data_IF_057927196489
#
_entry.id   IF_057927196489
#
_cell.length_a   1.000
_cell.length_b   1.000
_cell.length_c   1.000
_cell.angle_alpha   90.00
_cell.angle_beta   90.00
_cell.angle_gamma   90.00
#
_symmetry.space_group_name_H-M   'P 1'
#
loop_
_entity.id
_entity.type
_entity.pdbx_description
1 polymer ?
#
# COMPACT_ATOMS: atom_id res chain seq x y z
N UNK A 1 22.22 -74.06 -0.94
CA UNK A 1 21.26 -73.36 -0.64
C UNK A 1 21.69 -72.11 -0.41
N UNK A 2 21.94 -71.09 -0.53
CA UNK A 2 21.94 -69.03 -0.41
C UNK A 2 21.04 -68.70 -0.58
N UNK A 3 20.48 -68.00 0.92
CA UNK A 3 19.59 -66.93 1.01
C UNK A 3 20.14 -65.57 0.43
N UNK A 4 19.93 -65.17 -0.48
CA UNK A 4 20.36 -63.76 -0.58
C UNK A 4 18.66 -62.49 -0.12
N UNK A 5 19.18 -62.20 0.96
CA UNK A 5 18.31 -61.01 1.42
C UNK A 5 18.86 -59.58 0.84
N UNK A 6 17.16 -59.48 -0.03
CA UNK A 6 16.59 -57.90 -0.47
C UNK A 6 16.46 -57.10 0.43
N UNK A 7 17.49 -56.17 0.88
CA UNK A 7 17.86 -54.85 1.27
C UNK A 7 16.83 -53.94 0.43
N UNK A 8 15.82 -53.22 0.57
CA UNK A 8 14.80 -52.36 0.22
C UNK A 8 15.06 -51.34 1.13
N UNK A 9 15.82 -50.28 0.19
CA UNK A 9 16.29 -48.82 0.35
C UNK A 9 15.09 -48.12 0.74
N UNK A 10 14.13 -47.88 1.54
CA UNK A 10 13.40 -46.96 1.43
C UNK A 10 14.32 -45.55 1.48
N UNK A 11 14.44 -44.51 0.12
CA UNK A 11 14.72 -43.43 0.88
C UNK A 11 13.80 -42.35 0.78
N UNK A 12 13.46 -41.53 2.09
CA UNK A 12 12.50 -41.16 2.18
C UNK A 12 13.04 -40.13 1.44
N UNK A 13 12.48 -38.89 0.30
CA UNK A 13 12.72 -37.84 -0.02
C UNK A 13 12.09 -37.05 0.79
N UNK A 14 12.47 -36.35 1.60
CA UNK A 14 12.12 -34.87 2.24
C UNK A 14 12.43 -34.27 1.47
N UNK A 15 11.19 -33.64 0.78
CA UNK A 15 10.97 -32.70 0.15
C UNK A 15 11.09 -31.33 0.91
N UNK A 16 12.00 -30.94 1.29
CA UNK A 16 12.66 -29.83 1.92
C UNK A 16 11.28 -28.65 0.68
N UNK A 17 10.78 -27.92 1.08
CA UNK A 17 10.44 -26.96 0.58
C UNK A 17 10.87 -25.67 1.11
N UNK A 18 11.45 -25.37 -0.16
CA UNK A 18 12.67 -24.18 -0.17
C UNK A 18 11.50 -22.76 0.60
N UNK A 19 11.42 -22.44 1.51
CA UNK A 19 10.96 -21.21 1.80
C UNK A 19 11.73 -20.22 1.07
N UNK A 20 11.05 -19.34 0.21
CA UNK A 20 11.51 -18.80 -0.53
C UNK A 20 11.84 -17.51 0.38
N UNK A 21 13.27 -17.30 0.65
CA UNK A 21 14.16 -16.70 1.61
C UNK A 21 13.66 -15.18 0.40
N UNK A 22 12.64 -14.56 1.94
CA UNK A 22 12.37 -13.25 1.56
C UNK A 22 13.69 -12.24 1.53
N UNK A 23 13.56 -11.65 0.22
CA UNK A 23 14.76 -10.42 0.23
C UNK A 23 14.15 -8.80 0.61
N UNK A 24 14.99 -8.26 0.77
CA UNK A 24 14.99 -7.03 0.98
C UNK A 24 15.15 -5.79 0.18
N UNK A 25 14.73 -5.14 -0.15
CA UNK A 25 15.04 -3.91 -0.65
C UNK A 25 16.31 -3.52 -0.28
N UNK A 26 17.62 -3.09 -1.01
CA UNK A 26 18.48 -2.83 -0.84
C UNK A 26 18.78 -1.56 -0.59
N UNK A 27 17.98 -0.22 -0.82
CA UNK A 27 17.59 0.93 -0.38
C UNK A 27 17.83 1.60 0.85
N UNK A 28 18.02 2.36 1.73
CA UNK A 28 17.70 2.93 2.59
C UNK A 28 17.51 3.90 3.18
N UNK A 29 16.01 4.11 3.34
CA UNK A 29 15.42 5.51 3.42
C UNK A 29 15.45 6.02 4.59
N UNK A 30 15.94 6.75 4.40
CA UNK A 30 16.39 7.98 5.40
C UNK A 30 15.38 8.71 6.05
N UNK A 31 15.30 8.94 6.98
CA UNK A 31 13.99 9.78 8.04
C UNK A 31 14.31 11.17 7.07
N UNK A 32 12.69 11.58 7.04
CA UNK A 32 12.75 13.24 6.61
C UNK A 32 13.24 14.14 7.42
N UNK A 33 12.97 15.49 6.83
CA UNK A 33 13.09 16.76 8.09
C UNK A 33 12.02 16.71 8.73
N UNK A 34 11.24 16.57 8.50
CA UNK A 34 9.82 16.46 9.18
C UNK A 34 9.25 15.39 10.11
N UNK A 35 10.01 14.17 10.15
CA UNK A 35 10.15 13.17 10.94
C UNK A 35 9.52 11.72 10.37
N UNK A 36 9.34 11.57 8.93
CA UNK A 36 8.40 10.28 8.41
C UNK A 36 10.07 9.49 8.19
N UNK A 37 9.62 8.42 8.52
CA UNK A 37 10.52 7.67 7.91
C UNK A 37 9.74 5.84 7.36
N UNK A 38 10.63 5.48 5.98
CA UNK A 38 10.19 4.71 5.39
C UNK A 38 10.95 3.20 5.88
N UNK A 39 10.54 1.94 6.52
CA UNK A 39 11.43 0.74 6.49
C UNK A 39 11.04 -0.22 5.69
N UNK A 40 11.69 -0.86 4.98
CA UNK A 40 11.61 -1.91 3.98
C UNK A 40 11.59 -3.34 4.95
N UNK A 41 10.62 -3.86 5.21
CA UNK A 41 9.97 -5.03 5.74
C UNK A 41 10.95 -6.64 4.79
N UNK A 42 10.36 -6.46 4.00
CA UNK A 42 10.34 -7.52 2.91
C UNK A 42 10.08 -7.45 1.29
N UNK A 43 11.08 -7.53 0.47
CA UNK A 43 10.35 -7.71 -1.07
C UNK A 43 11.02 -8.32 -1.74
N UNK A 44 9.69 -8.95 -2.63
CA UNK A 44 9.77 -9.95 -3.69
C UNK A 44 9.74 -9.33 -4.95
N UNK A 45 10.49 -9.38 -5.70
CA UNK A 45 10.39 -8.53 -7.21
C UNK A 45 11.26 -9.32 -7.87
N UNK A 46 10.44 -8.63 -9.60
CA UNK A 46 11.10 -9.58 -10.40
C UNK A 46 12.57 -9.04 -10.95
N UNK A 47 13.07 -7.74 -10.11
CA UNK A 47 14.08 -6.91 -10.49
C UNK A 47 15.07 -7.81 -9.99
N UNK A 48 14.99 -8.21 -8.60
CA UNK A 48 15.68 -9.34 -7.86
C UNK A 48 15.73 -10.43 -8.27
N UNK A 49 15.04 -11.11 -8.96
CA UNK A 49 14.66 -12.20 -8.99
C UNK A 49 15.37 -11.98 -11.08
N UNK A 50 16.06 -11.72 -10.96
CA UNK A 50 17.09 -11.92 -12.42
C UNK A 50 15.69 -11.50 -13.20
N UNK A 51 14.86 -10.77 -13.59
CA UNK A 51 13.78 -10.35 -14.60
C UNK A 51 12.53 -11.66 -14.62
N UNK A 52 12.69 -12.60 -13.97
CA UNK A 52 11.78 -13.22 -13.90
C UNK A 52 10.33 -13.18 -13.29
N UNK A 53 9.33 -13.19 -13.62
CA UNK A 53 7.95 -13.41 -12.97
C UNK A 53 7.69 -13.91 -11.34
N UNK A 54 7.35 -12.78 -10.99
CA UNK A 54 7.08 -13.44 -8.86
C UNK A 54 5.58 -13.14 -9.03
N UNK A 55 5.24 -14.21 -8.52
CA UNK A 55 3.69 -14.19 -7.80
C UNK A 55 3.78 -14.37 -6.63
N UNK A 56 2.65 -14.16 -5.86
CA UNK A 56 2.49 -14.36 -4.34
C UNK A 56 2.51 -15.75 -3.81
N UNK A 57 2.85 -16.24 -2.96
CA UNK A 57 2.98 -18.24 -2.77
C UNK A 57 3.42 -18.96 -3.45
N UNK A 58 4.01 -18.07 -5.04
CA UNK A 58 4.52 -19.00 -5.48
C UNK A 58 3.62 -19.87 -6.65
N UNK A 59 2.28 -19.69 -6.57
CA UNK A 59 1.21 -20.14 -7.02
C UNK A 59 1.46 -19.44 -9.04
N UNK A 60 1.24 -20.57 -9.82
CA UNK A 60 0.70 -20.19 -11.01
C UNK A 60 -0.65 -19.77 -11.28
N UNK A 61 -1.16 -18.97 -12.45
CA UNK A 61 -2.02 -18.68 -12.71
C UNK A 61 -2.35 -16.97 -13.04
N UNK A 62 -3.35 -15.98 -13.02
CA UNK A 62 -3.53 -15.11 -12.39
C UNK A 62 -4.37 -14.76 -11.61
N UNK A 63 -2.66 -14.31 -10.74
CA UNK A 63 -3.37 -13.05 -9.74
C UNK A 63 -3.26 -11.76 -9.45
N UNK A 64 -3.97 -11.31 -9.44
CA UNK A 64 -4.48 -10.01 -9.64
C UNK A 64 -4.75 -8.77 -8.21
N UNK A 65 -5.75 -8.97 -7.91
CA UNK A 65 -5.69 -8.56 -6.92
C UNK A 65 -5.14 -8.23 -5.54
N UNK A 66 -5.12 -7.09 -4.68
CA UNK A 66 -4.75 -7.72 -3.75
C UNK A 66 -5.73 -6.57 -2.11
N UNK A 67 -5.74 -7.51 -1.09
CA UNK A 67 -6.18 -5.95 0.12
C UNK A 67 -5.79 -6.65 0.93
N UNK A 68 -5.55 -5.98 2.00
CA UNK A 68 -4.84 -6.09 3.53
C UNK A 68 -5.79 -5.72 4.59
N UNK A 69 -5.34 -6.86 5.66
CA UNK A 69 -6.53 -6.60 6.55
C UNK A 69 -6.27 -7.74 7.83
N UNK A 70 -5.81 -7.60 9.11
CA UNK A 70 -5.48 -8.05 10.56
C UNK A 70 -3.88 -8.78 10.51
N UNK A 71 -3.31 -7.56 9.34
CA UNK A 71 -2.22 -8.69 9.63
C UNK A 71 -1.53 -9.32 8.18
N UNK A 72 -2.79 -9.64 7.71
CA UNK A 72 -2.37 -10.56 6.16
C UNK A 72 -2.88 -9.57 5.26
N UNK A 73 -2.38 -10.15 4.15
CA UNK A 73 -2.61 -9.76 2.77
C UNK A 73 -3.22 -11.07 2.40
N UNK A 74 -4.02 -10.61 1.41
CA UNK A 74 -4.73 -11.41 0.67
C UNK A 74 -5.13 -11.20 -1.00
N UNK A 75 -4.39 -12.16 -1.90
CA UNK A 75 -4.44 -12.13 -3.39
C UNK A 75 -5.49 -12.74 -3.78
N UNK A 76 -5.86 -12.24 -4.95
CA UNK A 76 -7.03 -13.07 -5.82
C UNK A 76 -6.12 -13.67 -6.53
N UNK A 77 -6.23 -15.30 -7.24
CA UNK A 77 -5.95 -16.17 -7.71
C UNK A 77 -6.62 -16.93 -8.55
N UNK A 78 -6.33 -17.23 -9.92
CA UNK A 78 -7.35 -17.93 -10.61
C UNK A 78 -6.17 -18.68 -11.60
N UNK A 79 -6.55 -20.23 -11.45
CA UNK A 79 -5.89 -21.07 -12.47
C UNK A 79 -6.58 -22.70 -13.02
N UNK A 80 -6.13 -23.06 -13.33
CA UNK A 80 -7.07 -24.34 -13.86
C UNK A 80 -7.76 -25.41 -12.90
N UNK A 81 -7.73 -25.01 -11.97
CA UNK A 81 -7.65 -25.66 -10.76
C UNK A 81 -9.04 -25.06 -10.24
N UNK A 82 -9.10 -23.50 -10.40
CA UNK A 82 -10.22 -22.74 -9.67
C UNK A 82 -10.11 -21.18 -9.41
N UNK A 83 -10.80 -21.17 -8.26
CA UNK A 83 -10.64 -19.51 -7.87
C UNK A 83 -10.18 -19.82 -6.46
N UNK A 84 -8.48 -18.69 -5.88
CA UNK A 84 -8.42 -19.15 -4.72
C UNK A 84 -8.25 -17.47 -4.28
N UNK A 85 -7.78 -17.82 -2.63
CA UNK A 85 -7.63 -16.26 -2.35
C UNK A 85 -6.16 -16.80 -2.08
N UNK A 86 -4.96 -16.17 -2.03
CA UNK A 86 -3.36 -16.71 -1.43
C UNK A 86 -2.99 -15.81 -0.22
N UNK A 87 -3.52 -16.19 0.72
CA UNK A 87 -3.22 -15.17 2.17
C UNK A 87 -1.68 -15.47 2.95
N UNK A 88 -1.07 -14.31 2.75
CA UNK A 88 -0.06 -13.97 2.75
C UNK A 88 0.26 -13.25 4.36
N UNK A 89 1.33 -13.73 5.48
CA UNK A 89 1.86 -12.63 6.06
C UNK A 89 1.93 -11.17 5.58
N UNK A 90 1.60 -10.09 6.12
CA UNK A 90 1.71 -9.01 5.74
C UNK A 90 2.90 -8.35 5.66
N UNK A 91 3.85 -8.72 6.87
CA UNK A 91 4.82 -8.64 7.58
C UNK A 91 5.80 -8.81 6.86
N UNK A 92 5.94 -9.89 6.99
CA UNK A 92 6.77 -11.03 6.34
C UNK A 92 6.87 -11.35 4.81
N UNK A 93 5.80 -11.22 4.06
CA UNK A 93 5.43 -11.62 2.55
C UNK A 93 5.24 -13.30 2.60
N UNK A 94 5.06 -13.89 3.42
CA UNK A 94 5.36 -15.49 3.99
C UNK A 94 3.96 -16.14 3.27
N UNK A 95 3.83 -17.01 2.86
CA UNK A 95 2.96 -17.75 2.22
C UNK A 95 2.41 -18.74 3.64
N UNK A 96 1.20 -18.05 4.07
CA UNK A 96 0.25 -18.36 5.03
C UNK A 96 -0.65 -20.03 4.91
N UNK A 97 -1.38 -19.91 4.13
CA UNK A 97 -2.28 -20.62 3.32
C UNK A 97 -2.84 -20.21 1.84
N UNK A 98 -3.12 -21.15 1.58
CA UNK A 98 -4.43 -21.26 0.02
C UNK A 98 -5.90 -21.42 -0.12
N UNK A 99 -6.88 -20.35 0.25
CA UNK A 99 -8.16 -20.99 0.42
C UNK A 99 -8.82 -20.72 -0.85
N UNK A 100 -9.49 -22.00 -1.18
CA UNK A 100 -9.83 -22.58 -2.32
C UNK A 100 -11.48 -21.64 -1.53
N UNK A 101 -11.91 -20.53 -2.94
CA UNK A 101 -12.98 -20.80 -3.08
C UNK A 101 -14.51 -21.29 -3.40
N UNK A 102 -15.75 -21.67 -3.05
CA UNK A 102 -16.51 -22.13 -3.21
C UNK A 102 -16.58 -22.03 -5.36
N UNK A 103 -17.22 -22.95 -6.37
CA UNK A 103 -17.32 -22.84 -7.43
C UNK A 103 -19.07 -22.45 -8.08
N UNK A 104 -19.51 -22.81 -7.46
CA UNK A 104 -21.00 -21.95 -7.36
C UNK A 104 -21.28 -20.77 -6.74
N UNK A 105 -20.17 -19.92 -5.93
CA UNK A 105 -20.39 -18.36 -6.04
C UNK A 105 -20.18 -17.76 -7.30
N UNK A 106 -19.66 -18.45 -8.30
CA UNK A 106 -19.11 -17.23 -9.94
C UNK A 106 -20.51 -18.29 -10.65
N UNK A 107 -21.61 -18.67 -9.81
CA UNK A 107 -22.60 -19.50 -11.16
C UNK A 107 -23.40 -18.29 -11.37
N UNK A 108 -24.41 -18.20 -12.17
CA UNK A 108 -25.32 -17.11 -12.60
C UNK A 108 -26.56 -18.60 -12.94
N UNK A 109 -27.12 -19.27 -12.07
CA UNK A 109 -28.10 -20.70 -12.67
C UNK A 109 -26.80 -21.42 -12.86
N UNK A 110 -26.70 -22.27 -14.14
CA UNK A 110 -25.79 -23.43 -14.89
C UNK A 110 -24.69 -22.31 -15.21
N UNK A 111 -24.78 -21.27 -15.45
CA UNK A 111 -23.59 -20.23 -16.69
C UNK A 111 -22.79 -20.19 -15.26
N UNK A 112 -21.29 -20.35 -15.68
CA UNK A 112 -20.27 -19.56 -14.82
C UNK A 112 -19.82 -18.37 -15.43
N UNK A 113 -20.15 -17.39 -14.52
CA UNK A 113 -18.72 -16.27 -14.54
C UNK A 113 -17.55 -16.14 -15.22
N UNK A 114 -17.35 -15.28 -16.31
CA UNK A 114 -16.05 -14.93 -16.92
C UNK A 114 -14.93 -14.47 -15.63
N UNK A 115 -13.97 -14.67 -16.10
CA UNK A 115 -12.49 -14.14 -15.36
C UNK A 115 -13.53 -13.84 -14.13
N UNK A 116 -13.51 -15.39 -12.95
CA UNK A 116 -13.66 -15.00 -11.82
C UNK A 116 -12.80 -14.63 -10.99
N UNK A 117 -12.68 -14.28 -9.45
CA UNK A 117 -11.87 -13.89 -8.36
C UNK A 117 -10.62 -13.20 -9.44
N UNK A 118 -10.73 -12.10 -9.64
CA UNK A 118 -9.94 -10.66 -10.05
C UNK A 118 -9.84 -9.95 -9.09
N UNK A 119 -10.37 -8.76 -8.31
CA UNK A 119 -10.03 -8.34 -7.24
C UNK A 119 -10.88 -8.73 -6.20
N UNK A 120 -10.30 -8.12 -4.74
CA UNK A 120 -10.53 -8.37 -3.60
C UNK A 120 -10.36 -6.86 -3.01
N UNK A 121 -10.93 -6.83 -1.55
CA UNK A 121 -11.50 -5.68 -1.05
C UNK A 121 -11.97 -6.07 0.40
N UNK A 122 -11.48 -5.05 1.03
CA UNK A 122 -11.61 -5.26 2.74
C UNK A 122 -12.94 -3.53 2.82
N UNK A 123 -13.61 -4.14 3.93
CA UNK A 123 -14.44 -2.92 4.04
C UNK A 123 -14.27 -1.89 5.44
N UNK A 124 -14.74 -1.16 5.38
CA UNK A 124 -14.64 -0.30 6.97
C UNK A 124 -14.57 -1.43 8.06
N UNK A 125 -15.12 -2.87 8.45
CA UNK A 125 -15.59 -3.08 9.13
C UNK A 125 -14.43 -4.56 9.42
N UNK A 126 -13.43 -4.83 8.45
CA UNK A 126 -12.61 -5.87 8.15
C UNK A 126 -13.29 -6.93 7.48
N UNK A 127 -14.23 -7.18 6.70
CA UNK A 127 -14.59 -7.68 6.30
C UNK A 127 -14.20 -8.35 4.87
N UNK A 128 -13.98 -9.12 3.95
CA UNK A 128 -13.43 -9.42 2.73
C UNK A 128 -14.22 -9.76 1.72
N UNK A 129 -13.89 -9.40 0.59
CA UNK A 129 -15.10 -9.41 -0.52
C UNK A 129 -14.48 -9.45 -1.76
N UNK A 130 -15.00 -10.39 -2.99
CA UNK A 130 -14.12 -10.78 -3.76
C UNK A 130 -14.93 -10.48 -5.19
N UNK A 131 -14.52 -10.40 -6.31
CA UNK A 131 -15.21 -9.70 -7.53
C UNK A 131 -14.78 -11.14 -8.30
N UNK A 132 -15.56 -10.73 -9.63
CA UNK A 132 -15.05 -11.41 -10.95
C UNK A 132 -14.57 -9.92 -11.66
N UNK A 133 -14.02 -10.09 -13.09
CA UNK A 133 -14.55 -9.00 -13.72
C UNK A 133 -15.10 -9.22 -14.65
N UNK A 134 -15.90 -8.16 -15.41
CA UNK A 134 -16.90 -8.08 -16.35
C UNK A 134 -16.42 -7.63 -17.67
N UNK A 135 -16.13 -8.30 -18.46
CA UNK A 135 -16.11 -7.44 -20.02
C UNK A 135 -17.07 -7.51 -20.73
N UNK A 136 -16.88 -6.75 -21.75
CA UNK A 136 -17.71 -6.83 -22.95
C UNK A 136 -18.74 -7.58 -23.41
N UNK A 137 -20.22 -6.82 -23.54
CA UNK A 137 -21.40 -7.58 -23.98
C UNK A 137 -21.55 -7.88 -25.21
N UNK A 138 -19.98 -8.22 -25.94
CA UNK A 138 -20.69 -8.19 -27.74
C UNK A 138 -20.64 -9.93 -28.03
N UNK A 139 -20.09 -10.72 -26.92
CA UNK A 139 -19.48 -12.02 -27.01
C UNK A 139 -20.93 -12.68 -26.74
N UNK A 140 -20.69 -13.87 -27.38
CA UNK A 140 -21.32 -15.45 -26.60
C UNK A 140 -21.47 -15.74 -25.58
N UNK A 141 -20.50 -15.22 -24.62
CA UNK A 141 -20.07 -15.40 -23.13
C UNK A 141 -20.64 -14.63 -22.57
N UNK A 142 -21.54 -15.09 -21.83
CA UNK A 142 -22.52 -14.26 -20.57
C UNK A 142 -21.51 -13.84 -19.27
N UNK A 143 -20.96 -12.67 -20.00
CA UNK A 143 -19.89 -12.04 -18.62
C UNK A 143 -20.77 -10.45 -18.12
N UNK A 144 -22.11 -10.15 -18.14
CA UNK A 144 -22.43 -9.29 -18.34
C UNK A 144 -22.72 -8.57 -16.87
N UNK A 145 -22.41 -9.65 -15.80
CA UNK A 145 -22.60 -9.71 -14.18
C UNK A 145 -21.83 -9.69 -13.75
N UNK A 146 -21.32 -8.38 -13.21
CA UNK A 146 -20.61 -8.02 -12.04
C UNK A 146 -21.23 -8.53 -10.51
N UNK A 147 -20.36 -9.18 -9.98
CA UNK A 147 -20.55 -9.49 -8.82
C UNK A 147 -19.73 -9.51 -8.11
N UNK A 148 -20.00 -8.83 -6.84
CA UNK A 148 -19.77 -8.87 -5.27
C UNK A 148 -19.67 -9.72 -4.38
N UNK A 149 -19.50 -10.58 -3.61
CA UNK A 149 -19.10 -11.87 -2.78
C UNK A 149 -18.36 -11.48 -1.60
N UNK A 150 -19.15 -11.35 -0.56
CA UNK A 150 -18.55 -11.59 0.91
C UNK A 150 -17.71 -12.89 0.97
N UNK A 151 -16.68 -12.91 2.01
CA UNK A 151 -16.37 -14.13 1.91
C UNK A 151 -15.79 -14.50 3.40
N UNK A 152 -16.20 -15.78 4.26
CA UNK A 152 -15.92 -15.86 5.55
C UNK A 152 -14.58 -16.74 5.36
N UNK A 153 -13.94 -16.19 5.10
CA UNK A 153 -11.94 -17.01 5.34
C UNK A 153 -12.28 -18.15 6.72
N UNK A 154 -12.50 -17.48 7.67
CA UNK A 154 -12.19 -18.48 8.86
C UNK A 154 -13.05 -20.25 8.64
N UNK A 155 -14.51 -19.95 7.89
CA UNK A 155 -14.98 -20.79 7.23
C UNK A 155 -13.92 -22.21 6.59
N UNK A 156 -14.61 -23.75 7.04
CA UNK A 156 -14.05 -24.93 6.05
C UNK A 156 -14.89 -25.64 5.87
N UNK A 157 -15.63 -25.88 4.44
CA UNK A 157 -15.48 -24.67 3.16
C UNK A 157 -15.74 -23.40 3.42
N UNK A 158 -15.63 -22.59 3.09
CA UNK A 158 -15.33 -20.92 3.13
C UNK A 158 -16.88 -20.89 2.36
N UNK A 159 -17.47 -19.96 3.78
CA UNK A 159 -18.61 -19.32 3.42
C UNK A 159 -19.20 -18.04 2.89
N UNK A 160 -19.74 -17.88 2.08
CA UNK A 160 -19.92 -16.80 0.93
C UNK A 160 -20.76 -16.07 1.32
N UNK A 161 -21.37 -14.83 0.83
CA UNK A 161 -22.91 -14.17 0.63
C UNK A 161 -22.78 -13.16 -0.62
N UNK A 162 -23.29 -13.54 -1.64
CA UNK A 162 -23.64 -12.33 -2.70
C UNK A 162 -24.24 -11.09 -2.22
N UNK A 163 -23.59 -10.13 -2.11
CA UNK A 163 -23.50 -8.48 -1.98
C UNK A 163 -24.28 -7.82 -3.02
N UNK A 164 -23.42 -8.08 -4.10
CA UNK A 164 -23.89 -7.13 -5.23
C UNK A 164 -23.80 -8.30 -6.61
N UNK A 165 -25.07 -8.01 -7.14
CA UNK A 165 -25.26 -9.47 -8.58
C UNK A 165 -25.80 -8.04 -9.40
N UNK A 166 -24.77 -7.21 -10.52
CA UNK A 166 -25.40 -6.33 -11.06
C UNK A 166 -25.38 -6.91 -12.53
N UNK A 167 -25.98 -6.62 -13.26
CA UNK A 167 -26.40 -6.30 -15.04
C UNK A 167 -25.56 -4.94 -15.19
N UNK A 168 -24.34 -4.54 -15.91
CA UNK A 168 -24.16 -3.46 -16.22
C UNK A 168 -25.14 -2.87 -17.07
N UNK A 169 -25.51 -1.06 -16.91
CA UNK A 169 -26.26 -0.58 -17.62
C UNK A 169 -26.22 -0.35 -19.08
N UNK A 170 -27.13 -0.51 -20.45
CA UNK A 170 -27.33 -1.49 -21.29
C UNK A 170 -26.97 0.20 -22.04
N UNK A 171 -26.55 1.10 -21.67
CA UNK A 171 -26.33 2.94 -21.96
C UNK A 171 -24.88 2.60 -21.92
N UNK A 172 -24.11 1.72 -21.36
CA UNK A 172 -22.77 1.91 -21.27
C UNK A 172 -22.27 1.29 -22.67
N UNK A 173 -20.91 1.66 -22.96
CA UNK A 173 -20.38 1.46 -24.48
C UNK A 173 -19.91 -0.17 -24.36
N UNK A 174 -20.53 -0.95 -25.46
CA UNK A 174 -20.18 -2.73 -25.41
C UNK A 174 -18.75 -2.81 -25.73
N UNK A 175 -17.72 -1.20 -25.91
CA UNK A 175 -16.07 -1.98 -25.46
C UNK A 175 -15.80 -1.75 -24.00
N UNK A 176 -16.68 -1.57 -23.33
CA UNK A 176 -16.46 -1.62 -21.60
C UNK A 176 -16.00 -2.37 -20.87
N UNK A 177 -15.27 -2.20 -20.19
CA UNK A 177 -14.61 -3.67 -19.04
C UNK A 177 -14.97 -3.05 -17.74
N UNK A 178 -15.51 -4.06 -16.46
CA UNK A 178 -15.43 -3.75 -15.45
C UNK A 178 -14.11 -4.68 -14.73
N UNK A 179 -13.21 -3.76 -14.10
CA UNK A 179 -11.90 -4.48 -13.69
C UNK A 179 -11.64 -5.01 -11.96
N UNK A 180 -12.44 -3.48 -11.47
CA UNK A 180 -12.16 -3.45 -9.92
C UNK A 180 -13.33 -2.45 -9.55
N UNK A 181 -13.18 -2.89 -8.16
CA UNK A 181 -14.52 -1.97 -7.61
C UNK A 181 -13.23 -1.46 -6.38
N UNK A 182 -14.56 -0.54 -5.53
CA UNK A 182 -13.80 0.03 -4.48
C UNK A 182 -15.24 0.00 -3.44
N UNK A 183 -15.17 0.48 -1.97
CA UNK A 183 -16.17 -0.07 -0.99
C UNK A 183 -16.06 0.78 0.37
N UNK A 184 -16.97 0.84 0.82
CA UNK A 184 -16.89 1.92 1.94
C UNK A 184 -18.43 1.74 2.69
N UNK A 185 -17.85 1.77 4.31
CA UNK A 185 -18.73 1.17 5.02
C UNK A 185 -18.73 0.26 5.55
N UNK A 186 -19.43 -0.25 6.65
CA UNK A 186 -19.68 -1.94 7.46
C UNK A 186 -20.92 -2.63 6.07
N UNK A 187 -20.12 -3.02 5.13
CA UNK A 187 -20.78 -3.41 4.15
C UNK A 187 -22.02 -5.04 4.29
N UNK A 188 -21.47 -5.18 5.39
CA UNK A 188 -22.00 -6.57 5.60
C UNK A 188 -23.48 -6.17 6.52
N UNK A 189 -23.10 -5.31 7.61
CA UNK A 189 -23.81 -5.45 8.82
C UNK A 189 -24.19 -3.91 8.91
N UNK A 190 -23.97 -2.98 8.00
CA UNK A 190 -24.34 -2.06 8.43
C UNK A 190 -25.03 -1.05 6.67
N UNK A 191 -24.56 0.16 6.74
CA UNK A 191 -24.93 1.02 5.26
C UNK A 191 -23.46 0.86 4.65
N UNK A 192 -22.98 1.10 3.22
CA UNK A 192 -22.64 1.61 2.74
C UNK A 192 -22.28 2.06 1.09
N UNK A 193 -20.93 2.12 0.73
CA UNK A 193 -21.62 2.06 -0.83
C UNK A 193 -20.14 1.07 -1.25
N UNK A 194 -21.26 0.74 -3.22
CA UNK A 194 -20.10 0.17 -3.69
C UNK A 194 -19.82 0.57 -4.82
N UNK A 195 -18.41 0.50 -5.36
CA UNK A 195 -18.23 1.96 -7.02
C UNK A 195 -17.27 1.25 -7.62
N UNK A 196 -17.92 1.15 -9.24
CA UNK A 196 -17.56 0.20 -10.09
C UNK A 196 -17.06 1.76 -10.73
N UNK A 197 -15.54 1.37 -11.38
CA UNK A 197 -14.68 2.37 -12.20
C UNK A 197 -15.05 1.84 -13.55
N UNK A 198 -15.46 2.27 -14.57
CA UNK A 198 -15.31 1.64 -16.27
C UNK A 198 -14.51 2.05 -17.21
N UNK A 199 -13.83 1.16 -17.43
CA UNK A 199 -12.47 0.89 -17.86
C UNK A 199 -12.95 0.86 -19.32
N UNK A 200 -12.16 2.14 -20.33
CA UNK A 200 -12.57 2.50 -21.86
C UNK A 200 -11.41 3.00 -22.40
N UNK A 201 -11.38 3.58 -23.32
CA UNK A 201 -10.61 4.82 -23.88
C UNK A 201 -11.55 5.95 -25.40
N UNK A 202 -12.81 5.03 -25.06
CA UNK A 202 -14.35 5.90 -25.73
C UNK A 202 -14.77 7.02 -24.77
N UNK A 203 -15.48 8.10 -24.77
CA UNK A 203 -16.00 9.33 -24.01
C UNK A 203 -17.48 8.19 -23.69
N UNK A 204 -17.58 8.48 -22.23
CA UNK A 204 -18.80 8.02 -21.73
C UNK A 204 -18.39 6.37 -21.21
N UNK A 205 -17.28 5.51 -21.51
CA UNK A 205 -16.71 4.66 -20.52
C UNK A 205 -15.64 5.00 -19.78
N UNK A 206 -14.58 5.26 -20.11
CA UNK A 206 -13.32 5.89 -19.37
C UNK A 206 -13.61 6.76 -18.13
N UNK A 207 -14.57 7.31 -18.54
CA UNK A 207 -15.03 8.85 -17.44
C UNK A 207 -16.25 8.09 -16.84
N UNK A 208 -16.44 7.51 -16.41
CA UNK A 208 -17.88 6.67 -15.77
C UNK A 208 -17.69 5.84 -15.03
N UNK A 209 -18.53 5.99 -13.12
CA UNK A 209 -18.52 5.45 -12.72
C UNK A 209 -20.17 5.38 -11.84
N UNK A 210 -19.84 3.78 -11.34
CA UNK A 210 -21.17 3.20 -11.27
C UNK A 210 -21.57 2.95 -10.37
N UNK A 211 -22.35 3.65 -9.30
CA UNK A 211 -22.53 3.42 -7.45
C UNK A 211 -23.65 2.91 -6.85
N UNK A 212 -23.64 2.21 -6.44
CA UNK A 212 -24.53 1.01 -5.39
C UNK A 212 -24.34 1.62 -4.00
N UNK A 213 -25.59 1.81 -3.47
CA UNK A 213 -26.13 1.72 -2.00
C UNK A 213 -26.39 0.61 -1.68
N UNK A 214 -25.76 0.21 -0.25
CA UNK A 214 -25.99 -1.17 0.29
C UNK A 214 -26.21 -0.86 1.57
N UNK A 215 -26.68 -2.00 1.92
CA UNK A 215 -28.07 -1.95 3.50
C UNK A 215 -27.81 -3.15 3.99
N UNK A 216 -27.04 -3.96 4.76
CA UNK A 216 -26.80 -5.20 5.75
C UNK A 216 -26.33 -6.54 4.22
N UNK A 217 -25.31 -5.99 4.26
CA UNK A 217 -24.91 -7.06 3.10
C UNK A 217 -25.68 -6.99 2.07
N UNK A 218 -26.09 -5.90 0.96
CA UNK A 218 -27.64 -6.07 0.18
C UNK A 218 -27.78 -5.01 -0.68
N UNK A 219 -26.76 -4.75 -1.68
CA UNK A 219 -26.74 -3.49 -2.61
C UNK A 219 -27.95 -3.80 -3.40
N UNK A 220 -28.65 -2.39 -3.76
CA UNK A 220 -29.29 -1.82 -4.59
C UNK A 220 -29.11 -2.12 -6.14
N UNK A 221 -28.95 -3.20 -6.35
CA UNK A 221 -28.49 -3.00 -7.70
C UNK A 221 -29.77 -2.81 -9.03
N UNK A 222 -31.14 -2.84 -8.59
CA UNK A 222 -32.16 -2.10 -9.49
C UNK A 222 -32.04 -0.60 -9.69
N UNK A 223 -31.13 -0.22 -8.85
CA UNK A 223 -31.22 1.39 -8.56
C UNK A 223 -29.35 2.02 -8.77
N UNK A 224 -28.56 1.55 -9.70
CA UNK A 224 -27.50 2.66 -9.73
C UNK A 224 -27.18 3.80 -9.91
N UNK A 225 -26.50 4.08 -9.29
CA UNK A 225 -26.17 5.76 -9.64
C UNK A 225 -25.22 5.81 -10.73
N UNK A 226 -25.28 6.50 -12.02
CA UNK A 226 -24.20 6.40 -12.88
C UNK A 226 -23.40 7.92 -12.51
N UNK A 227 -22.24 8.06 -12.09
CA UNK A 227 -21.70 9.37 -12.13
C UNK A 227 -20.43 9.57 -13.42
N UNK A 228 -20.66 10.84 -13.92
CA UNK A 228 -19.93 11.24 -15.19
C UNK A 228 -18.88 12.02 -14.58
N UNK A 229 -17.43 11.55 -14.54
CA UNK A 229 -16.31 12.56 -13.91
C UNK A 229 -16.17 13.51 -14.96
N UNK A 230 -16.02 15.20 -14.36
CA UNK A 230 -15.67 15.96 -15.08
C UNK A 230 -14.06 16.08 -15.86
N UNK A 231 -14.16 16.52 -16.81
CA UNK A 231 -12.61 16.35 -16.74
C UNK A 231 -11.89 17.69 -16.02
N UNK A 232 -10.53 17.56 -15.69
CA UNK A 232 -9.68 18.30 -15.05
C UNK A 232 -8.65 18.92 -16.34
N UNK A 233 -8.19 18.78 -17.85
CA UNK A 233 -8.53 19.29 -18.84
C UNK A 233 -8.97 19.09 -19.65
N UNK A 234 -10.22 20.42 -19.84
CA UNK A 234 -11.13 20.03 -21.36
C UNK A 234 -10.31 19.84 -22.80
N UNK A 235 -9.56 20.14 -22.61
CA UNK A 235 -8.63 19.87 -24.13
C UNK A 235 -8.50 18.18 -24.05
N UNK A 236 -8.02 17.23 -23.35
CA UNK A 236 -7.72 15.69 -23.48
C UNK A 236 -9.22 15.20 -22.97
N UNK A 237 -9.38 14.23 -24.02
CA UNK A 237 -10.78 13.49 -23.64
C UNK A 237 -9.50 12.63 -22.59
N UNK A 238 -10.57 12.35 -21.75
CA UNK A 238 -10.37 12.06 -20.63
C UNK A 238 -10.80 10.33 -20.87
N UNK A 239 -10.71 9.38 -21.19
CA UNK A 239 -11.17 8.07 -21.17
C UNK A 239 -9.74 7.17 -19.88
N UNK A 240 -10.02 6.99 -19.16
CA UNK A 240 -9.07 6.14 -18.16
C UNK A 240 -7.89 5.27 -18.62
N UNK A 241 -8.59 4.80 -19.11
CA UNK A 241 -7.98 3.71 -20.31
C UNK A 241 -8.34 2.21 -19.62
N UNK A 242 -7.47 1.34 -19.60
CA UNK A 242 -7.41 -0.03 -19.05
C UNK A 242 -7.63 0.07 -17.51
N UNK A 243 -8.41 -1.11 -16.73
CA UNK A 243 -8.20 -1.12 -15.05
C UNK A 243 -8.10 0.26 -14.69
N UNK A 244 -8.80 0.91 -14.70
CA UNK A 244 -8.67 1.93 -13.44
C UNK A 244 -9.48 1.39 -12.16
N UNK A 245 -8.66 3.10 -11.02
CA UNK A 245 -9.28 2.41 -9.69
C UNK A 245 -9.83 3.11 -9.23
N UNK A 246 -10.95 3.07 -8.32
CA UNK A 246 -11.25 3.72 -6.97
C UNK A 246 -10.53 3.67 -5.56
N UNK A 247 -10.63 5.13 -5.00
CA UNK A 247 -10.43 4.98 -3.54
C UNK A 247 -11.16 5.90 -3.14
N UNK A 248 -12.18 4.98 -2.34
CA UNK A 248 -13.17 6.17 -1.55
C UNK A 248 -12.76 6.44 -0.60
N UNK A 249 -12.24 7.93 -0.01
CA UNK A 249 -11.83 8.44 1.21
C UNK A 249 -13.33 7.89 2.52
N UNK A 250 -14.61 8.79 1.87
CA UNK A 250 -15.24 8.73 2.66
C UNK A 250 -16.80 8.82 2.02
N UNK A 251 -18.28 9.54 2.58
CA UNK A 251 -19.09 9.57 1.65
C UNK A 251 -19.40 10.67 0.64
N UNK A 252 -17.85 11.52 0.62
CA UNK A 252 -18.22 12.72 -0.15
C UNK A 252 -17.17 12.76 -0.92
N UNK A 253 -16.02 12.18 -0.87
CA UNK A 253 -15.15 12.35 -2.05
C UNK A 253 -14.54 10.50 -2.22
N UNK A 254 -14.07 10.35 -3.29
CA UNK A 254 -12.96 9.68 -3.64
C UNK A 254 -11.82 9.84 -4.57
N UNK A 255 -10.78 9.29 -4.87
CA UNK A 255 -9.75 9.24 -5.56
C UNK A 255 -10.26 8.34 -6.95
N UNK A 256 -10.10 8.95 -8.23
CA UNK A 256 -10.02 8.17 -9.69
C UNK A 256 -8.36 8.26 -10.36
N UNK A 257 -8.16 6.72 -10.64
CA UNK A 257 -7.21 7.01 -11.66
C UNK A 257 -7.49 5.98 -12.74
N UNK A 258 -6.42 5.67 -13.73
CA UNK A 258 -6.62 4.49 -14.76
C UNK A 258 -4.97 4.70 -15.58
N UNK A 259 -5.08 3.88 -16.57
CA UNK A 259 -3.63 4.02 -17.80
C UNK A 259 -3.08 4.88 -18.05
N UNK A 260 -4.16 6.09 -18.09
CA UNK A 260 -4.62 7.10 -19.18
C UNK A 260 -4.98 8.57 -18.57
N UNK A 261 -4.81 8.41 -16.72
CA UNK A 261 -5.14 9.26 -16.13
C UNK A 261 -4.35 9.03 -15.00
N UNK A 262 -3.45 10.44 -14.31
CA UNK A 262 -3.72 10.21 -13.18
C UNK A 262 -4.33 10.38 -12.03
N UNK A 263 -4.16 10.36 -10.61
CA UNK A 263 -5.06 10.28 -9.29
C UNK A 263 -5.85 11.50 -9.35
N UNK A 264 -6.87 11.41 -9.76
CA UNK A 264 -7.78 12.52 -9.39
C UNK A 264 -8.56 12.47 -8.25
N UNK A 265 -9.01 14.02 -7.50
CA UNK A 265 -10.25 13.72 -6.33
C UNK A 265 -11.09 14.36 -7.00
N UNK A 266 -12.43 13.29 -6.67
CA UNK A 266 -13.49 14.14 -7.36
C UNK A 266 -14.51 13.54 -5.87
N UNK A 267 -15.42 14.97 -6.05
CA UNK A 267 -17.04 14.54 -5.17
C UNK A 267 -17.72 13.08 -5.52
N UNK A 268 -18.54 12.81 -4.79
CA UNK A 268 -19.59 12.10 -5.46
C UNK A 268 -20.77 12.79 -6.32
N UNK A 269 -20.24 14.02 -6.74
CA UNK A 269 -21.52 13.73 -7.87
C UNK A 269 -20.34 13.49 -9.13
N UNK A 270 -19.13 13.47 -9.09
CA UNK A 270 -18.21 13.24 -10.19
C UNK A 270 -17.44 15.04 -10.63
N UNK A 271 -17.30 15.49 -9.71
CA UNK A 271 -16.88 17.22 -10.03
C UNK A 271 -15.62 16.73 -9.51
N UNK A 272 -14.59 17.59 -10.43
CA UNK A 272 -13.07 17.41 -9.97
C UNK A 272 -12.72 18.65 -8.86
N UNK A 273 -12.38 17.84 -8.02
CA UNK A 273 -11.69 18.79 -6.47
C UNK A 273 -10.88 19.24 -6.68
N UNK A 274 -9.41 18.37 -6.92
CA UNK A 274 -7.96 18.51 -7.22
C UNK A 274 -7.49 17.24 -7.79
N UNK A 275 -6.24 17.24 -8.00
CA UNK A 275 -5.59 16.10 -8.49
C UNK A 275 -3.97 16.92 -9.19
N UNK A 276 -3.51 15.60 -10.07
CA UNK A 276 -2.05 15.88 -10.84
C UNK A 276 -2.53 17.08 -12.10
N UNK A 277 -2.06 17.54 -12.28
CA UNK A 277 -2.33 18.94 -13.40
C UNK A 277 -1.01 18.38 -14.02
N UNK A 278 -1.92 18.55 -15.29
CA UNK A 278 -0.82 18.56 -16.57
C UNK A 278 0.82 17.64 -16.47
N UNK A 279 0.64 16.16 -16.27
CA UNK A 279 1.29 15.66 -15.47
C UNK A 279 2.78 16.04 -15.29
N UNK A 280 2.57 16.93 -14.14
CA UNK A 280 3.31 17.23 -13.26
C UNK A 280 2.77 16.88 -12.13
N UNK A 281 3.77 16.98 -11.09
CA UNK A 281 4.86 17.45 -11.25
C UNK A 281 5.72 16.26 -10.16
N UNK A 282 5.58 15.06 -9.59
CA UNK A 282 6.56 14.61 -9.09
C UNK A 282 6.56 13.23 -9.29
N UNK A 283 5.90 12.48 -9.99
CA UNK A 283 6.32 11.65 -10.93
C UNK A 283 6.40 11.83 -12.12
N UNK A 284 8.26 10.95 -12.55
CA UNK A 284 8.54 11.44 -14.02
C UNK A 284 7.30 10.84 -15.05
N UNK A 285 7.33 11.94 -15.99
CA UNK A 285 6.20 11.74 -17.26
C UNK A 285 5.45 10.91 -17.47
N UNK A 286 4.56 10.03 -16.50
CA UNK A 286 3.57 8.84 -16.78
C UNK A 286 2.35 9.40 -17.73
N UNK A 287 2.16 9.27 -18.32
CA UNK A 287 0.21 9.57 -19.10
C UNK A 287 -0.79 9.16 -17.91
N UNK A 288 -0.77 8.20 -17.10
CA UNK A 288 -1.59 7.81 -16.06
C UNK A 288 -1.06 6.96 -15.00
N UNK A 289 -1.86 6.55 -13.94
CA UNK A 289 -1.55 5.48 -13.08
C UNK A 289 -2.30 4.79 -12.65
N UNK A 290 -1.77 3.70 -12.14
CA UNK A 290 -3.05 2.28 -12.04
C UNK A 290 -2.83 1.76 -10.50
N UNK A 291 -3.10 3.05 -9.15
CA UNK A 291 -3.29 2.19 -8.27
C UNK A 291 -2.83 3.87 -7.11
N UNK A 292 -3.60 4.18 -6.59
CA UNK A 292 -3.95 4.81 -5.64
C UNK A 292 -4.75 4.98 -4.20
N UNK A 293 -3.59 5.24 -3.42
CA UNK A 293 -4.30 4.98 -1.48
C UNK A 293 -4.32 5.96 -0.86
N UNK A 294 -5.30 6.55 -0.25
CA UNK A 294 -5.14 7.37 0.97
C UNK A 294 -4.80 7.25 2.40
N UNK A 295 -4.07 7.69 3.55
CA UNK A 295 -4.49 7.13 4.46
C UNK A 295 -3.85 8.64 5.13
N UNK A 296 -4.51 8.56 6.58
CA UNK A 296 -4.35 9.09 7.97
C UNK A 296 -3.09 8.50 8.52
N UNK A 297 -2.22 9.04 9.11
CA UNK A 297 -1.27 8.75 10.09
C UNK A 297 -0.86 9.65 11.30
N UNK A 298 -1.40 9.91 12.66
CA UNK A 298 -1.19 10.67 13.39
C UNK A 298 -1.32 12.20 13.29
N UNK A 299 -2.88 11.94 12.57
CA UNK A 299 -3.18 13.87 12.32
C UNK A 299 -2.63 13.95 10.88
N UNK A 300 -1.64 13.49 10.25
CA UNK A 300 -1.00 13.60 8.82
C UNK A 300 -1.75 13.17 7.81
N UNK A 301 -1.95 13.21 6.60
CA UNK A 301 -2.70 12.77 5.45
C UNK A 301 -1.29 12.25 4.29
N UNK A 302 -1.45 11.44 4.04
CA UNK A 302 -0.36 10.45 2.80
C UNK A 302 -1.06 10.25 1.62
N UNK A 303 -0.45 10.16 0.48
CA UNK A 303 -1.29 9.55 -0.86
C UNK A 303 0.09 8.68 -1.11
N UNK A 304 -0.56 7.55 -1.43
CA UNK A 304 0.64 6.77 -2.26
C UNK A 304 -0.13 6.42 -3.50
N UNK A 305 0.66 6.32 -4.80
CA UNK A 305 0.42 6.72 -5.99
C UNK A 305 1.35 5.51 -6.94
N UNK A 306 0.52 4.51 -7.21
CA UNK A 306 1.34 3.68 -8.45
C UNK A 306 2.18 4.76 -9.44
N UNK A 307 3.15 4.31 -9.63
CA UNK A 307 4.32 4.90 -10.21
C UNK A 307 4.90 4.31 -11.59
N UNK A 308 5.19 4.64 -12.48
CA UNK A 308 6.25 4.14 -13.65
C UNK A 308 7.36 4.74 -13.85
N UNK A 309 8.39 4.32 -14.25
CA UNK A 309 9.53 5.86 -14.46
C UNK A 309 9.32 6.25 -15.86
N UNK A 310 9.25 5.98 -16.54
CA UNK A 310 8.79 6.53 -18.01
C UNK A 310 7.62 6.59 -19.07
N UNK A 311 7.68 6.95 -20.07
CA UNK A 311 6.72 6.32 -20.80
C UNK A 311 6.78 5.48 -21.65
N UNK A 312 7.88 4.57 -21.00
CA UNK A 312 8.25 3.29 -21.41
C UNK A 312 6.82 2.17 -20.50
N UNK A 313 6.39 1.68 -21.52
CA UNK A 313 5.80 0.60 -20.59
C UNK A 313 6.05 -0.75 -19.98
N UNK A 314 7.49 -1.07 -20.10
CA UNK A 314 8.37 -1.54 -19.59
C UNK A 314 9.23 -1.60 -18.30
N UNK A 315 8.80 -0.31 -18.13
CA UNK A 315 9.34 0.53 -17.15
C UNK A 315 9.48 -0.13 -15.67
N UNK A 316 10.37 -0.26 -14.63
CA UNK A 316 9.91 -0.65 -13.31
C UNK A 316 8.93 -0.08 -12.91
N UNK A 317 7.65 -0.92 -12.17
CA UNK A 317 6.77 -0.39 -11.36
C UNK A 317 7.30 0.12 -9.70
N UNK A 318 6.83 1.40 -9.58
CA UNK A 318 7.59 1.57 -8.53
C UNK A 318 6.31 2.21 -7.26
N UNK A 319 6.11 3.04 -6.29
CA UNK A 319 4.98 3.90 -5.59
C UNK A 319 6.23 5.14 -5.10
N UNK A 320 4.81 6.05 -5.02
CA UNK A 320 5.45 7.61 -4.86
C UNK A 320 4.49 7.74 -3.51
N UNK A 321 5.00 8.07 -2.19
CA UNK A 321 4.34 8.57 -1.22
C UNK A 321 4.54 9.95 -0.90
N UNK A 322 3.33 10.96 -1.17
CA UNK A 322 3.56 12.36 -0.72
C UNK A 322 2.75 12.44 0.51
N UNK A 323 3.15 13.40 1.09
CA UNK A 323 2.96 13.86 2.27
C UNK A 323 1.65 15.21 1.65
N UNK A 324 0.47 15.29 1.89
CA UNK A 324 -0.17 16.65 2.38
C UNK A 324 0.13 17.79 3.27
N UNK A 325 0.11 18.92 2.87
CA UNK A 325 0.38 20.05 3.73
C UNK A 325 -0.63 20.30 5.09
N UNK A 326 -2.36 20.11 4.55
CA UNK A 326 -2.87 20.18 5.54
C UNK A 326 -3.90 18.89 5.16
N UNK A 327 -5.07 19.00 6.02
CA UNK A 327 -6.29 18.33 5.97
C UNK A 327 -7.27 18.76 4.30
N UNK A 328 -6.68 19.81 3.93
CA UNK A 328 -7.52 20.36 2.68
C UNK A 328 -6.85 19.52 1.02
N UNK A 329 -6.18 18.48 1.25
CA UNK A 329 -5.73 17.31 0.63
C UNK A 329 -5.10 18.18 -1.08
N UNK A 330 -4.50 19.54 -0.90
CA UNK A 330 -4.02 20.23 -1.70
C UNK A 330 -3.15 19.26 -2.66
N UNK A 331 -2.76 18.86 -3.71
CA UNK A 331 -2.34 18.47 -4.30
C UNK A 331 -0.79 19.48 -5.21
N UNK A 332 -1.11 20.96 -5.36
CA UNK A 332 -0.45 22.05 -5.44
C UNK A 332 0.76 21.81 -4.30
N UNK A 333 0.54 22.02 -2.86
CA UNK A 333 1.48 21.83 -1.77
C UNK A 333 1.35 20.58 -0.95
N UNK A 334 1.14 19.52 -2.02
CA UNK A 334 2.16 18.47 -1.29
C UNK A 334 3.55 18.18 -1.80
N UNK A 335 4.11 16.90 -0.66
CA UNK A 335 5.98 17.37 -0.47
C UNK A 335 5.86 15.43 -0.92
N UNK A 336 6.34 14.94 -2.33
CA UNK A 336 7.10 13.79 -2.44
C UNK A 336 8.12 13.51 -0.88
N UNK A 337 7.88 12.42 0.13
CA UNK A 337 8.97 11.90 0.57
C UNK A 337 9.73 10.84 0.43
N UNK A 338 9.22 9.47 -0.63
CA UNK A 338 9.76 8.39 -0.93
C UNK A 338 9.21 7.92 -2.39
N UNK A 339 10.13 7.20 -2.68
CA UNK A 339 9.74 6.70 -4.03
C UNK A 339 10.27 5.19 -3.90
N UNK A 340 9.56 3.89 -3.87
CA UNK A 340 9.47 2.75 -3.41
C UNK A 340 9.22 1.83 -4.24
N UNK A 341 9.67 0.42 -4.45
CA UNK A 341 11.03 0.07 -4.41
C UNK A 341 11.79 0.84 -4.89
N UNK A 342 12.80 1.45 -4.78
CA UNK A 342 14.17 2.09 -5.47
C UNK A 342 14.22 1.69 -7.14
N UNK A 343 15.19 0.76 -6.75
CA UNK A 343 14.81 -0.03 -8.46
C UNK A 343 13.61 -0.59 -9.12
N UNK A 344 12.60 -0.17 -8.11
CA UNK A 344 10.78 -0.74 -8.86
C UNK A 344 10.78 -2.67 -8.54
N UNK A 345 9.25 -2.62 -8.84
CA UNK A 345 9.23 -4.03 -8.72
C UNK A 345 9.85 -5.20 -10.06
N UNK A 346 9.75 -4.46 -11.28
CA UNK A 346 10.21 -4.96 -12.43
C UNK A 346 9.53 -4.40 -13.88
N UNK A 347 9.19 -5.00 -15.06
CA UNK A 347 8.60 -4.03 -16.01
C UNK A 347 7.95 -5.10 -16.80
N UNK A 348 7.27 -6.04 -16.31
CA UNK A 348 6.71 -6.79 -17.17
C UNK A 348 5.08 -6.20 -17.48
N UNK A 349 5.26 -6.40 -18.75
CA UNK A 349 3.93 -5.70 -19.93
C UNK A 349 2.84 -5.75 -19.17
N UNK A 350 1.68 -5.52 -18.99
CA UNK A 350 0.02 -5.58 -18.39
C UNK A 350 0.36 -5.23 -16.65
N UNK A 351 1.69 -5.72 -16.39
CA UNK A 351 1.70 -5.16 -14.79
C UNK A 351 1.05 -4.21 -14.26
N UNK A 352 1.96 -2.87 -15.23
CA UNK A 352 1.51 -1.60 -14.88
C UNK A 352 -0.46 -1.15 -14.60
N UNK A 353 -0.73 -2.56 -15.03
CA UNK A 353 -2.51 -1.99 -14.62
C UNK A 353 -2.95 -2.69 -13.63
N UNK A 354 -2.56 -3.23 -13.12
CA UNK A 354 -2.64 -3.92 -11.43
C UNK A 354 -1.73 -3.13 -10.11
N UNK A 355 -1.00 -2.25 -10.46
CA UNK A 355 -0.14 -1.93 -9.01
C UNK A 355 -1.15 -1.77 -8.17
N UNK A 356 -0.60 -2.22 -6.76
CA UNK A 356 -1.94 -1.85 -5.92
C UNK A 356 -0.51 -1.59 -4.49
N UNK A 357 -1.20 -0.37 -4.27
CA UNK A 357 -0.79 -0.25 -2.77
C UNK A 357 -1.99 -0.64 -1.97
N UNK A 358 -1.04 -1.19 -0.28
CA UNK A 358 -2.79 -1.07 0.55
C UNK A 358 -2.13 -0.39 2.12
N UNK A 359 -2.69 -0.23 2.68
CA UNK A 359 -2.44 0.46 4.27
C UNK A 359 -3.12 -0.10 4.98
N UNK A 360 -2.55 -0.72 6.07
CA UNK A 360 -3.04 -0.74 7.54
C UNK A 360 -2.71 -0.18 8.29
N UNK A 361 -3.49 0.83 8.90
CA UNK A 361 -2.93 1.44 10.48
C UNK A 361 -2.92 0.54 11.44
N UNK A 362 -1.86 0.71 11.83
CA UNK A 362 -1.71 -0.52 13.33
C UNK A 362 -0.68 0.20 14.42
N UNK A 363 -1.06 -0.63 15.56
CA UNK A 363 -0.37 -0.03 16.70
C UNK A 363 0.86 0.17 16.58
N UNK A 364 1.88 1.09 17.35
CA UNK A 364 2.82 1.55 17.13
C UNK A 364 3.53 1.67 18.94
N UNK A 365 4.75 1.81 19.65
CA UNK A 365 5.12 2.31 20.45
C UNK A 365 4.48 3.62 21.25
N UNK A 366 4.40 3.40 22.14
CA UNK A 366 4.32 5.07 22.61
C UNK A 366 2.87 5.88 22.79
N UNK A 367 2.22 4.50 22.35
CA UNK A 367 0.47 5.04 21.76
C UNK A 367 0.67 5.82 20.23
N UNK A 368 1.47 5.51 19.41
CA UNK A 368 2.11 6.00 17.95
C UNK A 368 1.12 5.11 17.30
N UNK A 369 0.53 5.40 16.63
CA UNK A 369 0.40 4.92 15.12
C UNK A 369 1.41 4.60 13.98
N UNK A 370 1.37 3.23 13.18
CA UNK A 370 1.96 3.22 12.49
C UNK A 370 1.31 2.38 10.98
N UNK A 371 2.04 2.72 9.76
CA UNK A 371 1.34 2.35 8.83
C UNK A 371 2.03 0.85 8.22
N UNK A 372 1.43 -0.36 8.09
CA UNK A 372 1.76 -1.39 7.24
C UNK A 372 1.17 -1.20 6.11
N UNK A 373 2.28 -0.85 5.07
CA UNK A 373 2.09 -0.46 3.48
C UNK A 373 2.68 -1.84 2.85
N UNK A 374 1.58 -2.43 2.16
CA UNK A 374 2.08 -3.45 1.65
C UNK A 374 1.48 -3.27 -0.35
N UNK A 375 2.31 -3.22 -0.93
CA UNK A 375 2.68 -3.34 -2.53
C UNK A 375 2.52 -4.65 -3.57
N UNK A 376 2.11 -4.52 -4.13
CA UNK A 376 2.35 -5.58 -5.42
C UNK A 376 1.63 -4.64 -6.53
N UNK A 377 2.45 -5.60 -7.48
CA UNK A 377 2.20 -5.84 -9.04
C UNK A 377 2.10 -7.32 -10.41
N UNK A 378 1.05 -7.01 -10.79
CA UNK A 378 0.99 -8.23 -11.26
C UNK A 378 2.24 -8.72 -12.08
N UNK A 379 2.67 -10.39 -11.62
CA UNK A 379 4.04 -10.99 -12.00
C UNK A 379 5.45 -9.95 -11.74
N UNK A 380 4.90 -9.21 -11.35
CA UNK A 380 6.25 -7.34 -11.23
C UNK A 380 7.00 -8.33 -9.45
N UNK A 381 5.67 -8.46 -8.81
CA UNK A 381 6.20 -8.63 -7.50
C UNK A 381 5.18 -8.20 -6.60
N UNK A 382 5.79 -7.76 -4.92
CA UNK A 382 5.03 -7.77 -3.89
C UNK A 382 6.06 -7.05 -2.80
N UNK A 383 6.02 -6.44 -2.21
CA UNK A 383 7.02 -5.93 -0.61
C UNK A 383 5.92 -5.73 0.21
N UNK A 384 6.66 -5.66 1.43
CA UNK A 384 6.06 -5.00 2.52
C UNK A 384 6.77 -3.87 3.10
N UNK A 385 6.43 -2.69 3.56
CA UNK A 385 7.15 -1.27 4.43
C UNK A 385 6.22 -1.01 5.63
N UNK A 386 7.27 -0.89 6.22
CA UNK A 386 6.78 -0.09 7.65
C UNK A 386 6.88 1.65 7.82
N UNK A 387 5.62 2.59 7.59
CA UNK A 387 5.66 3.90 7.37
C UNK A 387 5.50 4.39 8.72
N UNK A 388 6.16 5.35 9.67
CA UNK A 388 6.27 6.24 10.92
C UNK A 388 6.49 7.44 10.67
N UNK A 389 5.80 8.76 11.05
CA UNK A 389 5.80 10.02 10.68
C UNK A 389 6.14 11.01 12.28
N UNK A 390 6.36 10.04 13.49
CA UNK A 390 7.12 10.39 14.61
C UNK A 390 8.15 9.66 14.79
N UNK A 391 9.35 9.71 14.05
CA UNK A 391 10.69 9.88 14.13
C UNK A 391 11.01 10.89 14.42
N UNK A 392 11.66 11.04 15.77
CA UNK A 392 12.77 12.46 16.22
C UNK A 392 13.54 12.76 15.76
N UNK A 393 14.06 13.00 14.52
CA UNK A 393 15.02 13.63 13.62
C UNK A 393 15.88 14.34 14.62
N UNK A 394 15.40 15.26 15.95
CA UNK A 394 16.01 15.67 16.48
C UNK A 394 16.75 14.32 18.12
N UNK A 395 17.51 14.51 18.53
CA UNK A 395 17.94 14.23 20.42
C UNK A 395 16.09 13.97 21.01
N UNK A 396 16.18 12.80 21.20
CA UNK A 396 14.55 12.94 22.05
C UNK A 396 15.06 13.79 23.33
N UNK A 397 14.30 14.70 23.99
CA UNK A 397 14.77 15.08 25.48
C UNK A 397 14.30 13.85 25.72
N UNK A 398 15.28 13.35 26.69
CA UNK A 398 15.45 11.96 27.59
C UNK A 398 14.36 12.54 28.46
N UNK A 399 13.17 12.55 28.72
CA UNK A 399 12.64 12.81 30.40
C UNK A 399 13.03 12.24 31.72
N UNK A 400 14.51 12.26 31.49
CA UNK A 400 15.51 12.14 32.96
C UNK A 400 15.57 13.11 33.68
N UNK A 401 16.05 13.13 34.45
CA UNK A 401 16.06 14.44 35.74
C UNK A 401 16.99 15.09 35.08
N UNK A 402 16.84 16.39 34.89
CA UNK A 402 17.11 17.67 34.11
C UNK A 402 18.86 18.15 34.59
N UNK A 403 19.67 17.36 33.70
CA UNK A 403 21.32 18.08 33.69
C UNK A 403 20.98 19.23 33.90
N UNK A 404 21.14 20.06 35.17
CA UNK A 404 21.66 21.45 35.94
C UNK A 404 22.48 21.46 35.06
N UNK A 405 23.12 22.67 33.96
CA UNK A 405 23.92 23.33 33.18
C UNK A 405 24.14 24.83 33.31
N UNK A 406 24.93 25.30 33.05
CA UNK A 406 24.95 26.68 32.08
C UNK A 406 25.97 27.12 31.06
N UNK A 407 25.93 27.62 30.36
CA UNK A 407 26.62 27.99 29.40
C UNK A 407 27.07 29.31 29.34
N UNK A 408 28.23 30.07 29.48
CA UNK A 408 28.80 31.38 29.36
C UNK A 408 30.08 31.32 28.22
N UNK A 409 29.75 32.26 26.89
CA UNK A 409 30.16 31.57 25.84
C UNK A 409 30.85 30.58 25.15
N UNK A 410 31.79 30.22 25.07
CA UNK A 410 31.81 28.57 24.29
C UNK A 410 32.43 27.87 25.58
N UNK A 411 31.90 28.04 26.51
CA UNK A 411 32.29 27.30 28.24
C UNK A 411 30.73 26.66 28.56
N UNK A 412 30.94 25.15 28.52
CA UNK A 412 29.44 24.71 28.89
C UNK A 412 30.08 24.14 30.56
N UNK A 413 29.48 24.37 31.73
CA UNK A 413 29.74 24.19 32.95
C UNK A 413 28.36 22.96 33.19
N UNK A 414 28.38 21.79 33.84
CA UNK A 414 27.34 21.08 34.82
C UNK A 414 28.24 21.42 35.99
N UNK A 415 26.47 21.51 36.95
CA UNK A 415 26.30 21.65 38.44
C UNK A 415 25.94 19.99 38.71
N UNK A 416 26.78 19.51 39.34
CA UNK A 416 26.62 18.51 39.80
C UNK A 416 28.18 17.91 39.51
N UNK A 417 28.14 16.46 40.13
CA UNK A 417 29.74 15.49 40.76
C UNK A 417 29.29 14.79 38.91
N UNK A 418 29.79 15.63 37.70
CA UNK A 418 30.77 14.84 36.94
C UNK A 418 31.63 13.96 36.69
N UNK A 419 31.81 12.06 36.28
CA UNK A 419 33.10 11.72 36.28
C UNK A 419 34.01 11.84 34.76
N UNK A 420 32.60 12.67 34.20
CA UNK A 420 33.45 12.69 32.34
C UNK A 420 32.04 13.39 31.41
N UNK A 421 32.62 14.33 30.70
CA UNK A 421 31.64 15.07 30.13
C UNK A 421 31.93 14.78 28.74
N UNK A 422 31.49 14.57 27.98
CA UNK A 422 31.85 14.50 26.38
C UNK A 422 30.75 15.80 25.60
N UNK A 423 31.39 16.53 24.80
CA UNK A 423 30.49 16.96 23.71
C UNK A 423 30.40 16.66 22.41
N UNK A 424 29.55 16.40 21.68
CA UNK A 424 29.85 15.89 20.43
C UNK A 424 29.02 16.62 19.47
N UNK A 425 29.22 16.59 18.08
CA UNK A 425 28.75 17.65 16.65
C UNK A 425 27.57 17.02 16.06
N UNK A 426 26.93 17.64 15.65
CA UNK A 426 25.35 16.98 14.96
C UNK A 426 25.53 15.69 14.31
N UNK A 427 27.03 15.42 13.55
CA UNK A 427 27.24 14.29 13.27
C UNK A 427 27.79 13.05 13.71
N UNK A 428 27.40 13.22 15.32
CA UNK A 428 28.03 12.44 16.19
C UNK A 428 29.68 12.22 16.45
N UNK A 429 30.19 13.19 15.77
CA UNK A 429 31.80 12.79 16.41
C UNK A 429 31.83 13.97 17.57
N UNK A 430 33.06 13.03 18.56
CA UNK A 430 33.46 13.74 19.97
C UNK A 430 34.31 15.26 18.97
N UNK A 431 33.62 16.24 19.71
CA UNK A 431 34.88 17.46 20.30
C UNK A 431 35.51 18.19 20.54
N UNK A 432 35.05 17.41 21.78
CA UNK A 432 35.77 17.72 23.46
C UNK A 432 35.72 16.99 24.29
N UNK A 433 36.14 16.80 25.23
CA UNK A 433 35.60 15.90 26.67
C UNK A 433 36.38 16.19 27.71
N UNK A 434 36.09 16.37 29.33
CA UNK A 434 36.84 16.25 29.71
C UNK A 434 36.53 15.76 31.50
N UNK A 435 37.69 15.02 31.74
CA UNK A 435 37.19 13.91 32.84
C UNK A 435 37.90 14.86 34.17
N UNK A 436 37.04 14.38 35.14
CA UNK A 436 37.15 14.31 36.23
C UNK A 436 36.96 16.51 36.55
N UNK A 437 35.94 16.81 35.62
CA UNK A 437 36.05 18.28 35.22
C UNK A 437 34.40 18.55 35.71
N UNK A 438 33.58 19.59 35.58
CA UNK A 438 32.77 20.48 35.65
C UNK A 438 32.76 21.12 34.59
N UNK A 439 33.72 21.49 33.42
CA UNK A 439 33.40 22.20 32.58
C UNK A 439 33.87 21.16 31.12
N UNK A 440 32.93 22.03 29.94
CA UNK A 440 34.14 21.51 28.75
C UNK A 440 34.20 22.91 28.05
N UNK A 441 34.60 22.57 27.12
CA UNK A 441 34.62 24.10 25.96
C UNK A 441 34.22 23.56 24.50
N UNK A 442 33.41 23.99 23.65
CA UNK A 442 33.29 23.90 22.72
C UNK A 442 33.81 24.41 21.77
N UNK A 443 34.46 24.17 20.74
CA UNK A 443 35.64 24.64 19.53
C UNK A 443 34.61 25.64 18.55
N UNK A 444 33.75 25.84 18.71
CA UNK A 444 33.40 26.90 17.46
C UNK A 444 31.42 27.16 18.26
N UNK A 445 30.81 28.26 17.71
CA UNK A 445 29.67 28.49 17.68
C UNK A 445 29.20 27.13 16.85
N UNK A 446 27.63 26.76 17.30
CA UNK A 446 27.10 26.00 16.83
C UNK A 446 26.05 25.03 17.94
N UNK A 447 25.58 24.31 17.20
CA UNK A 447 24.70 23.00 18.38
C UNK A 447 25.57 22.02 18.34
N UNK A 448 25.45 21.54 19.78
CA UNK A 448 26.34 20.10 20.15
C UNK A 448 25.07 19.24 21.13
N UNK A 449 25.84 18.16 21.26
CA UNK A 449 24.97 16.94 22.04
C UNK A 449 26.35 17.01 22.96
N UNK A 450 25.99 17.51 24.51
CA UNK A 450 26.47 16.98 25.86
C UNK A 450 25.63 15.90 26.55
N UNK A 451 27.24 14.73 26.59
CA UNK A 451 27.15 13.71 27.16
C UNK A 451 27.64 13.58 28.87
N UNK A 452 26.64 13.51 29.73
CA UNK A 452 27.17 13.59 30.85
C UNK A 452 27.37 12.24 31.60
N UNK A 453 28.70 11.62 31.92
CA UNK A 453 28.85 10.79 32.80
C UNK A 453 28.59 11.32 34.17
N UNK A 454 27.56 10.41 35.34
CA UNK A 454 27.93 10.91 36.45
C UNK A 454 28.69 10.00 37.04
N UNK A 455 28.80 10.20 38.65
CA UNK A 455 29.77 9.73 39.51
C UNK A 455 29.02 8.43 40.14
N UNK A 456 27.78 8.28 39.91
CA UNK A 456 26.77 7.58 40.38
C UNK A 456 26.53 6.01 38.95
N UNK A 457 26.93 6.35 38.07
CA UNK A 457 27.23 5.02 36.86
C UNK A 457 26.21 5.81 36.03
N UNK A 458 25.45 6.50 36.15
CA UNK A 458 23.74 7.18 35.10
C UNK A 458 24.70 7.58 34.12
N UNK A 459 24.22 8.08 32.97
CA UNK A 459 24.64 9.07 31.61
C UNK A 459 23.20 9.61 31.33
N UNK A 460 23.53 11.21 31.32
CA UNK A 460 22.67 12.22 30.92
C UNK A 460 22.89 13.22 29.86
N UNK A 461 22.40 13.28 28.92
CA UNK A 461 22.48 13.38 27.78
C UNK A 461 21.48 15.17 27.20
N UNK A 462 22.04 15.95 26.72
CA UNK A 462 21.07 17.17 26.42
C UNK A 462 21.61 17.84 25.03
N UNK A 463 20.90 18.43 24.47
CA UNK A 463 21.53 19.16 23.27
C UNK A 463 21.89 20.84 23.99
N UNK A 464 22.61 21.19 23.39
CA UNK A 464 23.04 22.84 24.12
C UNK A 464 23.26 23.34 22.48
N UNK A 465 23.14 24.39 22.32
CA UNK A 465 23.24 25.88 21.40
C UNK A 465 24.33 26.91 22.03
N UNK A 466 25.88 26.73 21.13
CA UNK A 466 26.67 27.57 21.54
C UNK A 466 26.00 28.72 20.67
N UNK A 467 26.28 30.20 21.35
CA UNK A 467 25.55 31.86 20.48
C UNK A 467 26.76 32.33 20.05
#
# INVERSE_FOLDING_TARGET
>A
MSKTLLHLAVCALCSVSAVAQTTKDAAIYAPTATGEQLTNLYLNSAILNGGSAVLPGGVAGDARGMAVVNGKMYVCNRDAEGSKLIELDARTGSLLRKIELPADMWKEGEKALGFICNDVQVDNAGHIFVSNMATDMRGTVVTNAFRVNYVDVTKTPVAYKTVLNATLPATLPKTMRIDTYDLYGDILNGDGIIMLPVSGNEAGAGNTVIKYTVTSGVADAANPQTIVLTKFNPEKAVASGAAPRINIIDNDLFYHDGFNTMPMLYDMNGAVVDGFQNNKPLTPASTGQNGVTEFELNGSYYLIVASTNTDDKEAPQAFDIFKFKDEGRSFAAMTLLYRFPQAGLGGVGNAVRTALPRVEIIDGEGGHKKALINIYAYRNGYGGYEFVNNVSTGITKVEGEQLDYTVSGNVITVNGAAKAISLYNVIGQKVAETVNGQTVKAPARGVYVLNVQCKNGNTKTVKVVID
#
